data_IF_475300720675
#
_entry.id   IF_475300720675
#
_cell.length_a   1.000
_cell.length_b   1.000
_cell.length_c   1.000
_cell.angle_alpha   90.00
_cell.angle_beta   90.00
_cell.angle_gamma   90.00
#
_symmetry.space_group_name_H-M   'P 1'
#
loop_
_entity.id
_entity.type
_entity.pdbx_description
1 polymer ?
#
# COMPACT_ATOMS: atom_id res chain seq x y z
N UNK A 1 -14.24 9.15 -15.80
CA UNK A 1 -14.93 10.47 -16.88
C UNK A 1 -13.59 11.08 -17.03
N UNK A 2 -13.42 11.73 -18.68
CA UNK A 2 -12.01 12.58 -18.27
C UNK A 2 -12.42 13.93 -17.45
N UNK A 3 -11.09 14.36 -17.04
CA UNK A 3 -11.15 15.97 -16.67
C UNK A 3 -11.93 17.56 -17.78
N UNK A 4 -12.79 18.05 -17.13
CA UNK A 4 -13.39 19.11 -18.33
C UNK A 4 -12.06 20.16 -18.36
N UNK A 5 -12.22 21.11 -19.17
CA UNK A 5 -11.09 21.80 -19.05
C UNK A 5 -11.21 22.81 -18.36
N UNK A 6 -11.96 23.11 -17.85
CA UNK A 6 -12.62 24.04 -16.31
C UNK A 6 -11.76 23.22 -15.12
N UNK A 7 -11.41 22.08 -15.13
CA UNK A 7 -10.96 21.45 -13.75
C UNK A 7 -9.28 21.31 -14.11
N UNK A 8 -8.39 20.99 -15.51
CA UNK A 8 -7.75 21.30 -15.95
C UNK A 8 -6.74 22.35 -15.83
N UNK A 9 -7.71 23.38 -15.42
CA UNK A 9 -7.36 25.23 -15.96
C UNK A 9 -7.04 25.11 -14.23
N UNK A 10 -7.88 24.51 -13.60
CA UNK A 10 -7.91 24.72 -11.60
C UNK A 10 -6.61 24.30 -10.73
N UNK A 11 -6.55 23.25 -11.80
CA UNK A 11 -5.60 21.84 -11.32
C UNK A 11 -4.30 22.86 -11.33
N UNK A 12 -3.91 22.86 -12.73
CA UNK A 12 -2.80 23.62 -13.47
C UNK A 12 -2.44 24.97 -12.06
N UNK A 13 -3.49 25.99 -11.87
CA UNK A 13 -3.80 27.25 -11.16
C UNK A 13 -3.08 26.70 -9.39
N UNK A 14 -3.39 25.88 -8.97
CA UNK A 14 -3.13 25.32 -7.74
C UNK A 14 -1.78 24.87 -7.81
N UNK A 15 -1.66 23.99 -8.64
CA UNK A 15 -0.01 22.76 -8.85
C UNK A 15 0.98 23.81 -9.23
N UNK A 16 1.18 25.28 -9.45
CA UNK A 16 1.91 26.55 -10.25
C UNK A 16 2.03 25.68 -11.92
N UNK A 17 1.75 25.15 -12.47
CA UNK A 17 2.28 24.16 -13.81
C UNK A 17 3.60 23.41 -13.69
N UNK A 18 3.49 22.07 -13.99
CA UNK A 18 4.23 20.61 -14.27
C UNK A 18 4.06 19.32 -13.39
N UNK A 19 2.87 19.58 -12.39
CA UNK A 19 2.51 18.20 -12.52
C UNK A 19 1.03 17.83 -12.69
N UNK A 20 1.11 16.33 -13.67
CA UNK A 20 0.42 15.60 -13.81
C UNK A 20 -0.49 15.48 -12.90
N UNK A 21 -2.09 15.87 -12.74
CA UNK A 21 -2.96 14.97 -11.76
C UNK A 21 -2.54 13.23 -11.57
N UNK A 22 -1.96 13.15 -12.81
CA UNK A 22 -1.44 11.15 -12.15
C UNK A 22 -0.48 11.10 -11.69
N UNK A 23 0.44 12.20 -11.03
CA UNK A 23 1.35 11.87 -10.31
C UNK A 23 0.76 11.94 -8.89
N UNK A 24 -0.51 12.77 -8.62
CA UNK A 24 -0.62 12.62 -7.46
C UNK A 24 -1.35 11.17 -7.30
N UNK A 25 -1.99 10.67 -7.95
CA UNK A 25 -2.40 9.36 -7.70
C UNK A 25 -1.28 8.24 -7.74
N UNK A 26 -0.19 8.91 -8.32
CA UNK A 26 0.99 7.39 -8.25
C UNK A 26 1.74 7.97 -6.71
N UNK A 27 1.91 9.08 -6.22
CA UNK A 27 2.51 9.46 -4.91
C UNK A 27 1.26 8.02 -3.89
N UNK A 28 -0.03 8.47 -3.89
CA UNK A 28 -0.87 8.75 -2.52
C UNK A 28 -0.97 6.37 -3.38
N UNK A 29 -0.67 6.02 -4.73
CA UNK A 29 -0.38 4.84 -4.38
C UNK A 29 0.69 3.85 -3.83
N UNK A 30 2.16 4.92 -4.43
CA UNK A 30 3.02 4.35 -3.57
C UNK A 30 3.19 4.57 -2.20
N UNK A 31 2.69 5.28 -1.64
CA UNK A 31 2.49 5.53 0.13
C UNK A 31 1.66 4.49 0.69
N UNK A 32 0.78 4.04 -0.11
CA UNK A 32 -0.41 3.01 0.15
C UNK A 32 0.35 1.65 -0.16
N UNK A 33 1.27 1.59 -1.30
CA UNK A 33 2.20 0.69 -1.08
C UNK A 33 2.93 0.26 0.16
N UNK A 34 4.17 1.54 0.10
CA UNK A 34 5.22 1.78 1.08
C UNK A 34 4.40 1.23 2.69
N UNK A 35 3.19 1.66 2.60
CA UNK A 35 2.68 1.59 4.36
C UNK A 35 2.33 -0.13 4.17
N UNK A 36 1.66 -1.04 3.36
CA UNK A 36 1.39 -2.09 3.36
C UNK A 36 2.68 -3.07 3.69
N UNK A 37 3.51 -2.86 3.23
CA UNK A 37 4.82 -3.42 2.83
C UNK A 37 5.84 -3.12 4.58
N UNK A 38 5.61 -1.93 5.06
CA UNK A 38 5.83 -1.72 6.29
C UNK A 38 4.76 -2.69 7.52
N UNK A 39 3.83 -2.40 7.16
CA UNK A 39 2.69 -3.36 7.83
C UNK A 39 2.89 -4.81 8.42
N UNK A 40 3.31 -5.45 6.68
CA UNK A 40 3.75 -7.02 6.26
C UNK A 40 4.88 -7.66 7.62
N UNK A 41 6.11 -6.09 7.06
CA UNK A 41 7.05 -6.54 8.04
C UNK A 41 7.25 -6.67 8.86
N UNK A 42 6.34 -5.77 9.98
CA UNK A 42 6.20 -5.79 11.06
C UNK A 42 5.31 -7.05 11.84
N UNK A 43 4.19 -7.11 11.02
CA UNK A 43 3.67 -8.00 11.40
C UNK A 43 4.36 -9.60 11.49
N UNK A 44 5.20 -9.79 10.46
CA UNK A 44 6.17 -11.17 10.59
C UNK A 44 6.81 -10.99 11.80
N UNK A 45 7.86 -10.16 11.69
CA UNK A 45 8.06 -9.45 12.97
C UNK A 45 7.78 -10.06 14.51
N UNK A 46 7.02 -9.33 14.54
CA UNK A 46 6.12 -9.54 15.76
C UNK A 46 5.39 -10.71 15.64
N UNK A 47 4.97 -11.55 14.61
CA UNK A 47 4.53 -13.12 14.89
C UNK A 47 5.94 -13.92 15.22
N UNK A 48 6.65 -13.34 14.76
CA UNK A 48 8.62 -14.19 15.18
C UNK A 48 8.62 -14.26 16.44
N UNK A 49 8.61 -12.93 16.62
CA UNK A 49 9.14 -12.48 18.76
C UNK A 49 8.17 -13.27 19.48
N UNK A 50 6.52 -12.62 18.95
CA UNK A 50 5.50 -14.22 19.39
C UNK A 50 5.69 -15.73 20.06
N UNK A 51 6.10 -16.24 18.82
CA UNK A 51 6.74 -17.76 18.88
C UNK A 51 8.04 -18.14 19.43
N UNK A 52 8.82 -17.11 19.43
CA UNK A 52 9.95 -17.50 20.61
C UNK A 52 9.94 -17.35 21.54
N UNK A 53 8.76 -16.12 22.50
CA UNK A 53 8.30 -16.02 23.44
C UNK A 53 7.43 -16.83 24.06
N UNK A 54 7.07 -17.53 23.54
CA UNK A 54 6.07 -18.82 23.38
C UNK A 54 4.44 -18.37 23.62
N UNK A 55 4.17 -17.10 23.21
CA UNK A 55 2.78 -16.06 22.85
C UNK A 55 2.28 -16.94 21.75
N UNK A 56 2.62 -17.15 21.37
CA UNK A 56 1.95 -17.74 20.10
C UNK A 56 2.86 -18.93 19.29
N UNK A 57 1.66 -20.17 18.98
CA UNK A 57 2.70 -21.32 18.32
C UNK A 57 2.69 -21.51 16.73
N UNK A 58 4.17 -22.19 16.79
CA UNK A 58 4.91 -22.17 15.71
C UNK A 58 3.67 -22.19 14.36
N UNK A 59 2.54 -22.89 14.12
CA UNK A 59 1.70 -23.74 13.47
C UNK A 59 1.34 -22.12 12.86
N UNK A 60 0.92 -20.78 13.90
CA UNK A 60 0.27 -19.65 13.30
C UNK A 60 1.18 -18.37 12.54
N UNK A 61 2.94 -18.86 12.52
CA UNK A 61 3.80 -18.54 11.83
C UNK A 61 3.41 -18.60 10.28
N UNK A 62 3.28 -19.62 9.80
CA UNK A 62 3.02 -20.40 8.10
C UNK A 62 1.36 -19.52 7.91
N UNK A 63 0.14 -19.49 8.48
CA UNK A 63 -1.01 -19.00 8.32
C UNK A 63 -0.62 -17.63 8.10
N UNK A 64 0.15 -16.46 9.22
CA UNK A 64 0.40 -14.98 9.02
C UNK A 64 0.61 -14.92 7.87
N UNK A 65 2.04 -15.53 7.57
CA UNK A 65 2.65 -15.33 6.25
C UNK A 65 2.13 -15.32 4.94
N UNK A 66 1.01 -16.44 4.96
CA UNK A 66 0.26 -16.45 3.60
C UNK A 66 -0.62 -15.80 3.61
N UNK A 67 -1.69 -15.44 4.80
CA UNK A 67 -2.64 -14.19 4.56
C UNK A 67 -2.30 -12.97 4.46
N UNK A 68 -0.77 -12.25 4.98
CA UNK A 68 -0.03 -11.17 4.15
C UNK A 68 0.45 -11.53 2.80
N UNK A 69 0.53 -13.09 2.16
CA UNK A 69 1.60 -12.66 1.08
C UNK A 69 -0.42 -12.44 0.10
N UNK A 70 -1.56 -12.96 0.50
CA UNK A 70 -2.66 -12.68 -0.26
C UNK A 70 -2.89 -11.25 -0.17
N UNK A 71 -2.72 -10.86 1.33
CA UNK A 71 -2.93 -9.38 0.89
C UNK A 71 -2.37 -7.92 0.00
N UNK A 72 -1.03 -9.01 0.17
CA UNK A 72 0.03 -8.20 -1.07
C UNK A 72 -0.68 -8.16 -2.64
N UNK A 73 -0.82 -9.56 -2.87
CA UNK A 73 -1.02 -9.64 -4.35
C UNK A 73 -2.31 -9.12 -4.52
N UNK A 74 -3.58 -9.06 -3.44
CA UNK A 74 -5.01 -8.29 -3.74
C UNK A 74 -4.45 -7.01 -4.10
N UNK A 75 -3.28 -6.36 -3.54
CA UNK A 75 -3.44 -5.16 -3.14
C UNK A 75 -2.36 -4.88 -4.57
N UNK A 76 -1.82 -5.60 -5.11
CA UNK A 76 -1.30 -5.05 -5.94
C UNK A 76 -1.91 -5.11 -7.48
N UNK A 77 -2.61 -6.34 -7.62
CA UNK A 77 -4.05 -6.74 -8.44
C UNK A 77 -4.72 -5.15 -8.53
N UNK A 78 -5.49 -4.88 -7.39
CA UNK A 78 -6.10 -4.06 -7.31
C UNK A 78 -5.98 -2.45 -7.49
N UNK A 79 -4.51 -2.26 -7.31
CA UNK A 79 -4.15 -0.63 -7.37
C UNK A 79 -3.21 -0.35 -8.17
N UNK A 80 -2.20 -1.49 -8.71
CA UNK A 80 -1.22 -1.28 -9.60
C UNK A 80 -1.48 -1.83 -10.88
N UNK A 81 -2.17 -1.63 -10.93
CA UNK A 81 -2.30 -1.87 -13.01
C UNK A 81 -2.77 -0.73 -13.84
#
# INVERSE_FOLDING_TARGET
MPMTGAQQSAWNAGVGGGMEPSSLNFLILGLLGGVIFLFSAWTLVTAYRGVINKSLAMDKLPETAIRLICLLLLTLFFFFH
#
